data_IF_705353880853
#
_entry.id   IF_705353880853
#
_cell.length_a   1.000
_cell.length_b   1.000
_cell.length_c   1.000
_cell.angle_alpha   90.00
_cell.angle_beta   90.00
_cell.angle_gamma   90.00
#
_symmetry.space_group_name_H-M   'P 1'
#
loop_
_entity.id
_entity.type
_entity.pdbx_description
1 polymer ?
#
# COMPACT_ATOMS: atom_id res chain seq x y z
N UNK A 1 -26.95 32.88 8.26
CA UNK A 1 -27.77 31.46 7.71
C UNK A 1 -26.48 30.82 7.76
N UNK A 2 -26.76 29.20 7.86
CA UNK A 2 -25.64 28.16 8.17
C UNK A 2 -26.07 27.35 6.64
N UNK A 3 -24.46 26.87 6.57
CA UNK A 3 -24.59 25.50 5.43
C UNK A 3 -24.29 24.72 5.96
N UNK A 4 -25.39 23.90 4.82
CA UNK A 4 -24.81 22.41 5.25
C UNK A 4 -24.28 21.56 4.79
N UNK A 5 -23.19 20.24 5.11
CA UNK A 5 -22.85 19.72 4.08
C UNK A 5 -22.94 18.47 3.96
N UNK A 6 -23.47 18.05 2.68
CA UNK A 6 -23.91 16.64 2.14
C UNK A 6 -22.51 16.27 1.55
N UNK A 7 -22.23 15.00 1.94
CA UNK A 7 -21.45 14.11 1.20
C UNK A 7 -21.58 12.55 0.80
N UNK A 8 -21.78 12.19 -0.76
CA UNK A 8 -22.46 11.15 -1.19
C UNK A 8 -20.94 10.23 -1.40
N UNK A 9 -20.86 9.03 -1.20
CA UNK A 9 -19.89 8.18 -1.85
C UNK A 9 -20.21 7.08 -2.99
N UNK A 10 -19.51 6.88 -3.89
CA UNK A 10 -19.57 5.57 -4.84
C UNK A 10 -20.16 4.61 -4.66
N UNK A 11 -19.94 4.36 -3.44
CA UNK A 11 -20.96 3.21 -3.06
C UNK A 11 -22.51 3.25 -2.64
N UNK A 12 -23.43 4.59 -2.77
CA UNK A 12 -24.95 4.97 -2.98
C UNK A 12 -24.67 5.33 -1.54
N UNK A 13 -23.77 5.16 -0.47
CA UNK A 13 -23.94 5.95 0.70
C UNK A 13 -23.97 7.74 0.51
N UNK A 14 -24.35 7.61 1.52
CA UNK A 14 -25.03 9.62 1.52
C UNK A 14 -25.30 9.66 3.33
N UNK A 15 -24.47 11.42 3.51
CA UNK A 15 -25.17 12.03 4.60
C UNK A 15 -25.15 13.26 4.73
N UNK A 16 -25.27 13.91 5.79
CA UNK A 16 -25.64 15.79 5.61
C UNK A 16 -25.53 16.06 7.09
N UNK A 17 -24.48 16.73 6.95
CA UNK A 17 -24.05 17.20 8.38
C UNK A 17 -24.26 18.35 8.32
N UNK A 18 -24.71 19.06 9.57
CA UNK A 18 -25.89 20.38 10.09
C UNK A 18 -24.55 21.28 11.30
N UNK A 19 -23.77 22.21 10.57
CA UNK A 19 -23.06 22.47 11.69
C UNK A 19 -23.91 23.29 13.24
N UNK A 20 -25.12 23.21 12.91
CA UNK A 20 -26.02 23.74 14.23
C UNK A 20 -26.78 22.33 15.40
N UNK A 21 -26.39 21.37 14.66
CA UNK A 21 -26.57 19.83 15.37
C UNK A 21 -25.33 19.25 16.16
N UNK A 22 -25.76 18.67 16.88
CA UNK A 22 -24.80 17.85 17.56
C UNK A 22 -24.01 16.70 16.71
N UNK A 23 -24.30 16.60 15.90
CA UNK A 23 -23.67 15.41 15.11
C UNK A 23 -22.61 16.26 14.53
N UNK A 24 -21.03 16.08 14.68
CA UNK A 24 -20.28 16.44 14.29
C UNK A 24 -19.68 15.66 12.99
N UNK A 25 -19.32 14.61 13.34
CA UNK A 25 -19.01 13.70 12.09
C UNK A 25 -20.13 12.78 11.30
N UNK A 26 -19.92 12.40 10.21
CA UNK A 26 -20.41 11.00 9.13
C UNK A 26 -19.33 9.71 8.93
N UNK A 27 -20.35 9.15 8.51
CA UNK A 27 -19.48 7.96 8.22
C UNK A 27 -20.13 7.40 6.33
N UNK A 28 -19.24 7.37 5.46
CA UNK A 28 -19.91 7.53 4.11
C UNK A 28 -18.90 6.15 4.02
N UNK A 29 -19.92 5.10 3.54
CA UNK A 29 -19.47 3.78 2.81
C UNK A 29 -19.09 4.49 1.68
N UNK A 30 -18.03 3.88 1.27
CA UNK A 30 -17.17 3.83 -0.41
C UNK A 30 -17.42 2.25 -1.49
N UNK A 31 -16.93 2.42 -2.21
CA UNK A 31 -17.02 0.88 -2.91
C UNK A 31 -16.22 0.13 -1.98
N UNK A 32 -14.59 0.07 -1.61
CA UNK A 32 -13.21 -0.52 -1.46
C UNK A 32 -13.33 0.04 0.09
N UNK A 33 -14.14 1.07 1.05
CA UNK A 33 -12.99 1.67 2.39
C UNK A 33 -14.49 2.64 2.96
N UNK A 34 -14.19 3.15 4.22
CA UNK A 34 -15.31 4.09 4.50
C UNK A 34 -14.02 5.54 4.68
N UNK A 35 -15.37 7.02 4.13
CA UNK A 35 -14.41 7.86 4.39
C UNK A 35 -15.20 8.36 6.13
N UNK A 36 -14.43 8.64 7.02
CA UNK A 36 -15.07 9.27 8.15
C UNK A 36 -14.49 11.09 8.09
N UNK A 37 -15.80 12.08 8.19
CA UNK A 37 -15.29 13.37 8.15
C UNK A 37 -16.37 14.15 9.21
N UNK A 38 -15.29 15.04 9.19
CA UNK A 38 -16.27 16.04 10.15
C UNK A 38 -16.32 16.74 9.79
N UNK A 39 -17.20 17.70 10.65
CA UNK A 39 -18.19 19.28 9.85
C UNK A 39 -16.89 20.65 9.81
N UNK A 40 -16.07 20.29 10.43
CA UNK A 40 -14.60 21.38 11.04
C UNK A 40 -13.90 20.30 9.17
N UNK A 41 -14.11 19.69 8.40
CA UNK A 41 -13.43 19.30 7.18
C UNK A 41 -12.18 17.89 7.48
N UNK A 42 -11.96 17.94 8.56
CA UNK A 42 -11.16 16.66 8.93
C UNK A 42 -11.55 15.54 8.73
N UNK A 43 -10.70 14.49 7.99
CA UNK A 43 -10.95 13.76 7.50
C UNK A 43 -10.35 12.19 7.67
N UNK A 44 -10.83 11.18 7.72
CA UNK A 44 -9.96 9.82 7.61
C UNK A 44 -10.83 8.82 6.48
N UNK A 45 -9.97 8.58 5.44
CA UNK A 45 -10.05 6.71 4.96
C UNK A 45 -9.79 6.13 5.19
N UNK A 46 -10.31 4.51 5.62
CA UNK A 46 -9.88 3.65 5.76
C UNK A 46 -10.16 2.25 5.03
N UNK A 47 -9.45 1.61 4.58
CA UNK A 47 -9.81 0.38 3.64
C UNK A 47 -10.46 -0.48 4.62
N UNK A 48 -11.75 -1.33 3.86
CA UNK A 48 -12.05 -2.92 4.47
C UNK A 48 -11.12 -3.93 4.70
N UNK A 49 -11.50 -4.77 5.66
CA UNK A 49 -10.73 -5.84 5.93
C UNK A 49 -11.16 -6.46 4.95
N UNK A 50 -12.20 -7.05 4.40
CA UNK A 50 -12.48 -8.11 3.76
C UNK A 50 -12.46 -7.98 2.20
N UNK A 51 -11.66 -6.30 1.81
CA UNK A 51 -11.81 -6.33 0.15
C UNK A 51 -10.17 -6.99 -0.42
N UNK A 52 -10.66 -7.80 -1.17
CA UNK A 52 -9.44 -8.71 -1.59
C UNK A 52 -9.25 -7.29 -2.89
N UNK A 53 -7.58 -6.69 -2.92
CA UNK A 53 -7.02 -6.27 -3.05
C UNK A 53 -7.08 -6.30 -4.89
N UNK A 54 -7.22 -7.33 -5.40
CA UNK A 54 -7.13 -7.01 -6.41
C UNK A 54 -8.97 -6.65 -7.25
N UNK A 55 -9.54 -6.39 -6.68
CA UNK A 55 -10.39 -6.06 -7.12
C UNK A 55 -10.82 -4.80 -6.87
N UNK A 56 -9.68 -3.86 -6.69
CA UNK A 56 -9.41 -2.64 -6.43
C UNK A 56 -9.19 -2.13 -7.84
N UNK A 57 -9.90 -1.46 -8.88
CA UNK A 57 -9.61 -1.38 -10.16
C UNK A 57 -9.91 0.07 -10.28
N UNK A 58 -10.18 0.78 -9.65
CA UNK A 58 -10.81 2.10 -9.75
C UNK A 58 -10.26 3.12 -8.40
N UNK A 59 -10.35 4.31 -8.37
CA UNK A 59 -10.15 5.17 -7.57
C UNK A 59 -11.56 5.44 -6.76
N UNK A 60 -11.06 5.80 -5.40
CA UNK A 60 -12.41 6.02 -4.32
C UNK A 60 -12.42 7.77 -4.75
N UNK A 61 -13.73 7.86 -4.58
CA UNK A 61 -14.42 9.85 -4.98
C UNK A 61 -15.59 9.75 -4.09
N UNK A 62 -15.19 10.75 -3.58
CA UNK A 62 -16.32 11.49 -2.27
C UNK A 62 -16.89 12.76 -2.74
N UNK A 63 -18.18 13.15 -3.16
CA UNK A 63 -18.63 14.24 -4.12
C UNK A 63 -19.14 15.17 -2.31
N UNK A 64 -18.39 15.78 -2.62
CA UNK A 64 -18.92 16.85 -1.28
C UNK A 64 -19.69 18.33 -2.09
N UNK A 65 -20.82 18.78 -1.14
CA UNK A 65 -21.69 19.66 -1.46
C UNK A 65 -22.08 20.55 -0.43
N UNK A 66 -22.13 21.97 -0.73
CA UNK A 66 -22.03 22.53 0.44
C UNK A 66 -23.72 23.59 0.46
N UNK A 67 -24.57 23.10 0.82
CA UNK A 67 -25.77 23.74 0.55
C UNK A 67 -26.14 24.90 1.53
N UNK A 68 -26.72 26.34 1.07
CA UNK A 68 -26.91 27.33 1.82
C UNK A 68 -28.55 26.93 1.84
N UNK A 69 -29.40 27.47 2.65
CA UNK A 69 -30.42 27.75 3.22
C UNK A 69 -31.80 28.46 1.44
N UNK A 70 -30.86 29.85 1.27
CA UNK A 70 -31.00 30.06 -0.43
C UNK A 70 -31.34 29.10 -1.56
N UNK A 71 -30.92 28.27 -1.65
CA UNK A 71 -30.76 26.99 -2.69
C UNK A 71 -29.39 27.57 -3.39
N UNK A 72 -28.48 28.24 -3.00
CA UNK A 72 -26.79 28.17 -3.55
C UNK A 72 -26.36 26.78 -2.75
N UNK A 73 -25.46 26.06 -4.15
CA UNK A 73 -24.67 25.11 -3.93
C UNK A 73 -22.94 25.14 -4.45
N UNK A 74 -22.36 24.88 -3.67
CA UNK A 74 -21.03 24.49 -4.07
C UNK A 74 -20.72 23.39 -3.78
N UNK A 75 -19.58 22.65 -4.93
CA UNK A 75 -19.73 21.18 -4.99
C UNK A 75 -18.02 21.32 -5.42
N UNK A 76 -17.41 20.12 -5.03
CA UNK A 76 -15.76 19.35 -5.19
C UNK A 76 -15.87 18.17 -4.46
N UNK A 77 -14.67 17.69 -5.57
CA UNK A 77 -14.61 15.76 -5.20
C UNK A 77 -13.31 15.51 -4.74
N UNK A 78 -13.60 14.51 -3.28
CA UNK A 78 -12.47 14.06 -2.86
C UNK A 78 -12.00 12.98 -3.30
N UNK A 79 -10.68 12.71 -4.41
CA UNK A 79 -10.67 11.93 -4.70
C UNK A 79 -9.26 10.78 -3.66
N UNK A 80 -9.53 9.40 -3.63
CA UNK A 80 -8.56 8.85 -2.44
C UNK A 80 -7.90 8.18 -3.78
N UNK A 81 -6.35 8.51 -3.51
CA UNK A 81 -5.70 7.40 -4.29
C UNK A 81 -5.28 6.41 -3.80
N UNK A 82 -5.47 5.43 -4.67
CA UNK A 82 -5.19 3.89 -4.05
C UNK A 82 -3.86 3.85 -3.82
N UNK A 83 -3.34 3.37 -3.09
CA UNK A 83 -1.79 2.44 -2.58
C UNK A 83 -1.66 1.35 -1.28
N UNK A 84 -2.22 0.56 -1.39
CA UNK A 84 -2.51 -0.40 -0.66
C UNK A 84 -1.00 -1.13 -0.17
N UNK A 85 -1.47 -0.97 1.33
CA UNK A 85 -0.42 -1.64 2.25
C UNK A 85 -0.20 -3.08 2.69
N UNK A 86 0.55 -4.08 2.56
CA UNK A 86 0.42 -5.85 2.55
C UNK A 86 1.50 -6.00 4.02
N UNK A 87 1.30 -6.58 5.36
CA UNK A 87 2.48 -7.07 5.96
C UNK A 87 3.05 -8.40 5.53
N UNK A 88 3.91 -9.18 5.03
CA UNK A 88 4.51 -10.00 5.17
C UNK A 88 4.47 -10.90 6.34
N UNK A 89 4.08 -12.61 6.34
CA UNK A 89 4.20 -13.14 7.29
C UNK A 89 5.30 -14.62 7.69
N UNK A 90 5.16 -15.05 8.99
CA UNK A 90 5.28 -16.14 8.43
C UNK A 90 5.45 -17.17 7.57
N UNK A 91 4.53 -17.25 7.07
CA UNK A 91 3.41 -18.15 6.43
C UNK A 91 4.40 -17.96 4.67
N UNK A 92 3.96 -18.75 3.69
CA UNK A 92 4.53 -18.19 2.36
C UNK A 92 3.19 -17.71 1.44
N UNK A 93 3.36 -16.41 2.05
CA UNK A 93 2.52 -15.38 1.48
C UNK A 93 2.25 -15.50 0.11
N UNK A 94 0.92 -15.75 -0.59
CA UNK A 94 0.61 -14.96 -2.28
C UNK A 94 -0.13 -13.95 -1.89
N UNK A 95 0.38 -12.90 -2.53
CA UNK A 95 -0.30 -11.32 -2.39
C UNK A 95 -0.46 -11.31 -4.44
N UNK A 96 -1.77 -11.02 -4.10
CA UNK A 96 -2.73 -10.43 -5.76
C UNK A 96 -2.80 -8.79 -5.41
N UNK A 97 -1.91 -7.85 -5.92
CA UNK A 97 -2.02 -6.40 -5.67
C UNK A 97 -3.49 -6.08 -6.48
N UNK A 98 -3.27 -4.75 -6.10
CA UNK A 98 -4.42 -3.89 -6.95
C UNK A 98 -4.34 -3.43 -8.16
N UNK A 99 -5.00 -2.53 -9.15
CA UNK A 99 -4.59 -1.94 -9.92
C UNK A 99 -3.70 -0.84 -10.02
N UNK A 100 -3.45 -0.79 -8.70
CA UNK A 100 -2.23 0.50 -8.62
C UNK A 100 -1.39 0.28 -7.77
N UNK A 101 -0.80 1.48 -7.48
CA UNK A 101 1.01 0.90 -6.64
C UNK A 101 1.14 0.30 -5.44
N UNK A 102 0.90 -0.81 -5.06
CA UNK A 102 0.98 -2.06 -3.94
C UNK A 102 2.44 -1.70 -3.41
N UNK A 103 2.60 -1.97 -1.67
CA UNK A 103 3.75 -2.07 -0.82
C UNK A 103 3.47 -3.48 -0.33
N UNK A 104 4.41 -4.84 -0.52
CA UNK A 104 4.67 -5.60 0.28
C UNK A 104 5.58 -5.02 1.36
N UNK A 105 5.12 -5.16 2.39
CA UNK A 105 6.18 -4.96 3.91
C UNK A 105 6.53 -6.19 4.95
N UNK A 106 7.71 -5.91 4.66
CA UNK A 106 9.00 -7.21 5.19
C UNK A 106 9.44 -6.26 7.07
N UNK A 107 8.46 -6.84 8.03
CA UNK A 107 9.16 -6.80 9.23
C UNK A 107 10.02 -7.67 9.34
N UNK A 108 10.91 -6.83 10.83
CA UNK A 108 11.52 -7.97 11.74
C UNK A 108 11.01 -8.64 12.86
N UNK A 109 10.57 -10.12 12.63
CA UNK A 109 9.96 -11.07 13.10
C UNK A 109 10.47 -11.89 14.12
N UNK A 110 11.67 -11.56 13.23
CA UNK A 110 12.45 -13.34 14.36
C UNK A 110 13.85 -12.30 13.95
N UNK A 111 15.00 -11.55 14.72
CA UNK A 111 16.21 -11.24 14.64
C UNK A 111 17.10 -12.79 14.32
N UNK A 112 17.45 -13.73 14.42
CA UNK A 112 18.04 -14.87 13.96
C UNK A 112 18.09 -15.00 13.18
N UNK A 113 16.84 -15.28 12.35
CA UNK A 113 16.40 -15.74 10.70
C UNK A 113 17.03 -15.23 9.63
N UNK A 114 16.99 -15.70 8.83
CA UNK A 114 18.25 -15.33 7.64
C UNK A 114 16.94 -13.96 6.74
N UNK A 115 15.51 -14.16 6.87
CA UNK A 115 14.32 -13.76 5.96
C UNK A 115 13.86 -12.61 7.34
N UNK A 116 14.37 -12.45 8.51
CA UNK A 116 13.70 -11.84 9.42
C UNK A 116 12.45 -12.89 9.89
N UNK A 117 11.88 -13.67 9.91
CA UNK A 117 11.23 -14.78 10.11
C UNK A 117 10.30 -14.79 8.96
N UNK A 118 9.99 -14.27 7.82
CA UNK A 118 8.99 -13.89 6.98
C UNK A 118 9.12 -15.02 6.07
N UNK A 119 9.57 -16.41 6.45
CA UNK A 119 9.36 -17.32 5.72
C UNK A 119 10.67 -17.07 4.57
N UNK A 120 10.42 -18.37 3.49
CA UNK A 120 11.05 -18.19 2.29
C UNK A 120 10.26 -18.51 0.62
N UNK A 121 8.85 -18.39 0.53
CA UNK A 121 8.51 -19.11 -0.32
C UNK A 121 7.11 -18.12 -0.64
N UNK A 122 7.61 -16.39 -0.60
CA UNK A 122 6.44 -15.55 -0.75
C UNK A 122 6.46 -15.60 -2.14
N UNK A 123 5.33 -15.43 -2.79
CA UNK A 123 4.72 -14.61 -4.17
C UNK A 123 4.24 -13.63 -4.38
N UNK A 124 4.44 -12.90 -5.21
CA UNK A 124 3.67 -11.74 -6.07
C UNK A 124 3.18 -11.95 -7.45
N UNK A 125 2.30 -12.14 -7.87
CA UNK A 125 1.40 -12.73 -8.59
C UNK A 125 1.09 -11.75 -9.80
N UNK A 126 1.18 -10.52 -9.78
CA UNK A 126 0.89 -9.30 -10.51
C UNK A 126 1.81 -7.73 -10.16
N UNK A 127 2.94 -8.12 -9.65
CA UNK A 127 3.95 -7.01 -9.25
C UNK A 127 4.18 -6.02 -10.81
N UNK A 128 4.67 -5.24 -10.35
CA UNK A 128 4.78 -4.59 -11.76
C UNK A 128 5.16 -3.17 -11.77
N UNK A 129 6.03 -2.82 -12.36
CA UNK A 129 7.04 -2.06 -12.30
C UNK A 129 6.07 -0.19 -12.81
N UNK A 130 5.41 -0.76 -13.98
CA UNK A 130 4.55 0.14 -14.50
C UNK A 130 3.54 1.07 -13.44
N UNK A 131 3.27 0.23 -12.50
CA UNK A 131 1.88 0.55 -11.28
C UNK A 131 2.56 0.95 -9.90
N UNK A 132 4.06 0.94 -10.52
CA UNK A 132 5.05 1.88 -9.46
C UNK A 132 4.91 0.35 -7.68
N UNK A 133 4.49 -0.78 -7.90
CA UNK A 133 4.74 -1.57 -6.74
C UNK A 133 5.98 -1.73 -5.97
N UNK A 134 5.92 -1.65 -4.82
CA UNK A 134 7.27 -2.06 -4.03
C UNK A 134 7.16 -2.88 -2.92
N UNK A 135 8.74 -3.28 -2.70
CA UNK A 135 8.74 -4.05 -1.85
C UNK A 135 9.78 -3.51 -0.83
N UNK A 136 9.19 -3.38 0.71
CA UNK A 136 10.00 -2.76 1.53
C UNK A 136 10.57 -4.03 2.58
N UNK A 137 12.24 -3.78 2.82
CA UNK A 137 12.65 -4.21 3.43
C UNK A 137 13.40 -3.43 4.39
N UNK A 138 13.40 -2.43 4.49
CA UNK A 138 13.99 -1.90 5.23
C UNK A 138 14.21 -2.10 6.99
N UNK A 139 13.49 -3.29 7.21
CA UNK A 139 13.63 -3.32 9.12
C UNK A 139 14.35 -4.55 8.90
N UNK A 140 14.81 -5.14 7.56
CA UNK A 140 15.46 -6.54 7.56
C UNK A 140 16.76 -6.07 7.20
N UNK A 141 17.12 -4.81 7.01
CA UNK A 141 18.47 -4.66 7.09
C UNK A 141 19.36 -4.67 7.83
N UNK A 142 20.59 -5.14 8.51
CA UNK A 142 21.83 -4.77 9.30
C UNK A 142 22.86 -3.90 8.84
N UNK A 143 23.33 -2.95 9.36
CA UNK A 143 24.12 -2.24 8.81
C UNK A 143 24.31 -1.48 7.54
N UNK A 144 23.05 -1.01 6.96
CA UNK A 144 23.14 -0.60 5.96
C UNK A 144 23.48 0.92 5.55
N UNK A 145 24.07 1.52 4.75
CA UNK A 145 24.85 2.68 5.10
C UNK A 145 23.45 4.01 4.27
N UNK A 146 21.99 3.59 3.86
CA UNK A 146 21.53 4.58 2.89
C UNK A 146 21.67 4.47 1.68
N UNK A 147 22.61 4.05 1.53
CA UNK A 147 23.18 4.39 -0.56
C UNK A 147 22.80 2.80 -1.12
N UNK A 148 22.19 3.82 -2.08
CA UNK A 148 21.26 2.73 -3.31
C UNK A 148 22.69 1.62 -3.74
N UNK A 149 23.70 2.31 -4.35
CA UNK A 149 24.63 1.56 -4.79
C UNK A 149 25.72 0.35 -4.26
N UNK A 150 25.05 0.47 -2.63
CA UNK A 150 25.59 -0.85 -2.20
C UNK A 150 24.57 -1.73 -1.29
N UNK A 151 23.20 -1.59 -2.13
CA UNK A 151 22.40 -2.62 -1.88
C UNK A 151 22.17 -4.08 -3.07
N UNK A 152 23.24 -3.98 -3.48
CA UNK A 152 23.86 -5.08 -4.23
C UNK A 152 24.31 -5.81 -3.28
N UNK A 153 24.97 -5.55 -2.46
CA UNK A 153 26.04 -6.39 -1.18
C UNK A 153 24.23 -6.91 -0.45
N UNK A 154 23.27 -6.81 -0.40
CA UNK A 154 22.38 -7.08 0.27
C UNK A 154 21.28 -8.33 -0.44
N UNK A 155 20.75 -7.94 -1.59
CA UNK A 155 20.39 -8.22 -2.86
C UNK A 155 20.66 -8.89 -3.47
N UNK A 156 20.08 -10.89 -3.51
CA UNK A 156 19.93 -11.02 -4.83
C UNK A 156 19.44 -11.20 -5.89
N UNK A 157 19.05 -10.96 -7.03
CA UNK A 157 17.91 -11.00 -7.94
C UNK A 157 18.15 -12.03 -9.22
N UNK A 158 17.08 -12.78 -9.75
CA UNK A 158 17.86 -13.84 -10.45
C UNK A 158 16.59 -13.85 -11.10
N UNK A 159 16.47 -14.12 -12.66
CA UNK A 159 15.76 -14.87 -13.18
C UNK A 159 15.43 -16.74 -13.45
N UNK A 160 14.35 -16.95 -12.77
CA UNK A 160 13.85 -18.36 -13.06
C UNK A 160 12.71 -18.50 -13.60
N UNK A 161 13.03 -19.28 -15.17
CA UNK A 161 12.20 -19.33 -15.83
C UNK A 161 11.26 -17.77 -16.57
N UNK A 162 9.97 -17.72 -15.92
CA UNK A 162 9.26 -16.73 -16.28
C UNK A 162 9.48 -15.47 -15.21
N UNK A 163 9.98 -16.44 -13.82
CA UNK A 163 10.19 -15.66 -13.06
C UNK A 163 11.20 -14.65 -12.54
N UNK A 164 11.09 -13.60 -11.45
CA UNK A 164 12.29 -12.86 -10.89
C UNK A 164 12.28 -13.10 -9.17
N UNK A 165 13.43 -14.22 -8.73
CA UNK A 165 13.35 -14.43 -7.86
C UNK A 165 14.36 -13.49 -6.77
N UNK A 166 14.07 -12.54 -5.71
CA UNK A 166 14.65 -11.84 -4.92
C UNK A 166 14.72 -12.67 -3.58
N UNK A 167 16.41 -12.71 -3.56
CA UNK A 167 16.93 -13.22 -2.15
C UNK A 167 18.06 -11.90 -1.34
N UNK A 168 17.82 -11.93 0.01
CA UNK A 168 17.99 -10.87 0.44
C UNK A 168 19.42 -12.09 1.97
N UNK A 169 20.38 -11.21 1.65
CA UNK A 169 21.37 -11.19 2.82
C UNK A 169 21.38 -10.30 3.74
N UNK A 170 20.48 -10.09 4.80
CA UNK A 170 20.64 -8.94 5.99
C UNK A 170 21.35 -7.91 6.23
N UNK A 171 22.92 -8.84 6.50
CA UNK A 171 24.11 -8.15 7.05
C UNK A 171 24.98 -7.85 5.66
N UNK A 172 24.56 -8.10 4.09
CA UNK A 172 25.23 -7.68 3.06
C UNK A 172 26.52 -8.79 2.53
N UNK A 173 27.37 -7.92 2.38
CA UNK A 173 28.86 -8.58 3.31
C UNK A 173 29.14 -9.23 4.49
N UNK A 174 28.44 -9.12 5.28
CA UNK A 174 28.47 -9.82 6.98
C UNK A 174 28.98 -11.29 6.75
N UNK A 175 29.22 -11.97 7.51
CA UNK A 175 28.63 -13.52 7.90
C UNK A 175 27.95 -14.19 8.27
N UNK A 176 26.85 -13.27 9.39
CA UNK A 176 26.04 -13.81 9.87
C UNK A 176 25.03 -14.40 9.52
N UNK A 177 24.51 -13.56 8.27
CA UNK A 177 23.24 -14.06 7.38
C UNK A 177 23.78 -14.67 6.03
N UNK A 178 23.25 -15.12 5.16
CA UNK A 178 23.46 -15.23 3.89
C UNK A 178 22.20 -15.23 2.88
N UNK A 179 22.48 -15.16 1.96
CA UNK A 179 21.69 -14.96 0.72
C UNK A 179 20.55 -15.73 0.73
N UNK A 180 19.37 -15.55 0.86
CA UNK A 180 17.81 -16.49 1.42
C UNK A 180 16.77 -16.08 0.38
N UNK A 181 16.42 -17.17 -0.36
CA UNK A 181 14.85 -16.08 -0.92
C UNK A 181 14.27 -15.71 -0.33
N UNK A 182 13.73 -14.35 -0.60
CA UNK A 182 12.59 -13.56 0.18
C UNK A 182 11.52 -13.38 -0.95
N UNK A 183 11.38 -13.68 -1.96
CA UNK A 183 9.86 -13.58 -2.43
C UNK A 183 10.16 -13.98 -4.28
N UNK A 184 9.49 -14.48 -4.86
CA UNK A 184 9.26 -14.50 -6.22
C UNK A 184 8.03 -13.96 -6.84
N UNK A 185 8.58 -13.04 -7.53
CA UNK A 185 7.62 -12.39 -8.70
C UNK A 185 6.81 -13.17 -9.80
N UNK A 186 6.03 -13.48 -9.74
CA UNK A 186 5.94 -14.57 -11.20
C UNK A 186 5.35 -13.32 -12.44
N UNK A 187 5.65 -14.27 -13.46
CA UNK A 187 6.12 -13.75 -14.93
C UNK A 187 6.68 -12.48 -15.12
N UNK A 188 7.39 -11.49 -13.96
CA UNK A 188 7.89 -10.49 -14.50
C UNK A 188 9.37 -11.19 -14.57
N UNK A 189 10.10 -10.10 -15.54
CA UNK A 189 11.72 -9.96 -16.18
C UNK A 189 11.81 -8.90 -15.63
N UNK A 190 12.90 -8.60 -14.37
CA UNK A 190 13.44 -7.34 -14.04
C UNK A 190 14.89 -8.17 -13.27
N UNK A 191 15.64 -6.74 -13.15
CA UNK A 191 17.16 -6.57 -12.84
C UNK A 191 16.76 -5.87 -11.11
N UNK A 192 18.04 -6.03 -10.49
CA UNK A 192 18.18 -5.04 -9.06
C UNK A 192 18.30 -4.07 -9.57
N UNK A 193 18.74 -3.45 -11.02
CA UNK A 193 19.40 -2.08 -10.97
C UNK A 193 18.30 -1.06 -11.44
N UNK A 194 17.54 -1.82 -12.04
CA UNK A 194 16.16 -1.29 -12.27
C UNK A 194 15.25 -1.30 -11.39
N UNK A 195 14.93 -2.37 -10.50
CA UNK A 195 14.42 -1.99 -9.20
C UNK A 195 14.56 -0.99 -8.13
N UNK A 196 15.85 -1.03 -8.12
CA UNK A 196 16.24 -0.06 -7.42
C UNK A 196 16.20 1.97 -8.26
N UNK A 197 16.18 1.98 -9.49
CA UNK A 197 16.32 2.99 -10.66
C UNK A 197 14.70 3.61 -10.36
N UNK A 198 14.21 2.40 -10.22
CA UNK A 198 12.90 2.97 -10.43
C UNK A 198 12.15 3.07 -8.96
N UNK A 199 12.49 2.78 -8.01
CA UNK A 199 12.39 3.02 -6.40
C UNK A 199 11.25 1.62 -6.25
N UNK A 200 11.44 0.55 -6.44
CA UNK A 200 10.51 -0.41 -6.42
C UNK A 200 11.36 -0.94 -4.70
N UNK A 201 13.04 -0.78 -4.63
CA UNK A 201 13.04 -1.72 -2.95
C UNK A 201 12.72 -0.20 -1.91
N UNK A 202 11.72 -0.52 -0.87
CA UNK A 202 12.42 0.63 -0.03
C UNK A 202 13.13 -0.30 1.16
N UNK A 203 14.54 0.25 1.02
CA UNK A 203 15.66 -0.39 2.36
C UNK A 203 15.55 0.78 3.49
#
# INVERSE_FOLDING_TARGET
MHTLLTVNGTGGSAATLDPLSSTTSAIINGLYGKLTIGIDGHYTYALNSDVSLSTIVTKETFTYTLNDLNGHTDTATLTINMNPQVVSTVDADRLTGSAYGDTLIYHLLNANDATGGNGTADTWTNFSLAQGDKIDIGDLLVGWNGQNATLGNYLTVTTSGNNTVIAIDRDGTGNTYHSTNLITLENVHTTLDELVQQNHIVP
#
